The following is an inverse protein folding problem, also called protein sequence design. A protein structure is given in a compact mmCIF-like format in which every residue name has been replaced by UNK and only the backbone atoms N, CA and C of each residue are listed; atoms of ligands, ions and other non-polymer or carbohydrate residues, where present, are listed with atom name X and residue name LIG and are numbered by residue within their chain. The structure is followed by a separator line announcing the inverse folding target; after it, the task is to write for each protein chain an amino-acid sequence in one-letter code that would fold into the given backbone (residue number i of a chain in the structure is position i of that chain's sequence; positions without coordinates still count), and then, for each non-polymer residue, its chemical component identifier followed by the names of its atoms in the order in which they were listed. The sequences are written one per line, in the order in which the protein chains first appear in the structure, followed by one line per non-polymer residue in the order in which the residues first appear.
data_IF_463162529839
#
_entry.id   IF_463162529839
#
_cell.length_a   1.000
_cell.length_b   1.000
_cell.length_c   1.000
_cell.angle_alpha   90.00
_cell.angle_beta   90.00
_cell.angle_gamma   90.00
#
_symmetry.space_group_name_H-M   'P 1'
#
loop_
_entity.id
_entity.type
_entity.pdbx_description
1 polymer ?
#
# COMPACT_ATOMS: atom_id res chain seq x y z
N UNK A 1 66.93 24.49 -18.67
CA UNK A 1 66.84 23.22 -18.41
C UNK A 1 65.05 22.64 -17.67
N UNK A 2 64.34 22.47 -18.59
CA UNK A 2 63.12 22.31 -17.35
C UNK A 2 63.08 20.98 -17.38
N UNK A 3 62.92 20.23 -16.64
CA UNK A 3 62.94 18.68 -16.00
C UNK A 3 61.24 19.26 -16.05
N UNK A 4 60.73 18.21 -16.91
CA UNK A 4 59.09 17.49 -16.22
C UNK A 4 59.34 16.43 -15.44
N UNK A 5 58.26 16.45 -14.53
CA UNK A 5 58.16 15.02 -13.53
C UNK A 5 57.33 14.59 -13.87
N UNK A 6 56.88 13.51 -14.42
CA UNK A 6 55.75 12.70 -14.98
C UNK A 6 55.19 11.57 -13.43
N UNK A 7 54.04 12.03 -13.13
CA UNK A 7 53.31 11.72 -12.03
C UNK A 7 52.43 9.91 -12.48
N UNK A 8 53.14 9.29 -12.23
CA UNK A 8 52.69 7.83 -12.66
C UNK A 8 51.23 7.32 -11.99
N UNK A 9 50.47 7.56 -12.20
CA UNK A 9 48.78 7.15 -11.42
C UNK A 9 48.72 5.80 -11.60
N UNK A 10 48.55 5.25 -10.54
CA UNK A 10 48.83 3.50 -9.99
C UNK A 10 47.21 3.86 -9.93
N UNK A 11 46.56 2.77 -10.55
CA UNK A 11 45.77 2.18 -11.02
C UNK A 11 45.75 0.90 -10.05
N UNK A 12 44.93 1.29 -8.43
CA UNK A 12 45.06 -0.11 -8.21
C UNK A 12 43.20 -0.37 -8.42
N UNK A 13 43.77 -1.55 -9.28
CA UNK A 13 42.74 -2.55 -9.87
C UNK A 13 42.01 -3.34 -8.31
N UNK A 14 40.77 -3.09 -7.82
CA UNK A 14 39.85 -3.63 -7.11
C UNK A 14 39.84 -4.97 -7.68
N UNK A 15 40.07 -6.18 -6.69
CA UNK A 15 40.21 -7.83 -6.89
C UNK A 15 38.70 -8.06 -7.38
N UNK A 16 38.37 -8.57 -8.64
CA UNK A 16 37.07 -8.86 -9.57
C UNK A 16 36.55 -9.70 -8.41
N UNK A 17 36.44 -10.36 -7.14
CA UNK A 17 35.96 -10.87 -5.96
C UNK A 17 35.23 -10.54 -5.11
N UNK A 18 35.21 -8.90 -5.16
CA UNK A 18 34.51 -7.91 -4.70
C UNK A 18 33.02 -7.37 -5.41
N UNK A 19 32.92 -7.78 -6.67
CA UNK A 19 32.08 -7.42 -7.72
C UNK A 19 31.18 -8.25 -7.39
N UNK A 20 31.27 -9.78 -7.21
CA UNK A 20 30.50 -10.87 -7.68
C UNK A 20 29.41 -10.76 -6.06
N UNK A 21 29.83 -10.15 -5.06
CA UNK A 21 28.94 -9.95 -3.67
C UNK A 21 27.54 -8.89 -3.75
N UNK A 22 27.72 -7.95 -4.76
CA UNK A 22 26.89 -6.99 -4.97
C UNK A 22 25.88 -7.31 -5.76
N UNK A 23 26.51 -8.34 -6.86
CA UNK A 23 25.26 -8.80 -8.00
C UNK A 23 24.26 -10.04 -7.73
N UNK A 24 25.23 -10.90 -6.20
CA UNK A 24 24.38 -12.14 -6.10
C UNK A 24 23.10 -11.72 -5.51
N UNK A 25 23.09 -10.50 -4.51
CA UNK A 25 22.30 -9.37 -3.76
C UNK A 25 20.80 -8.91 -4.42
N UNK A 26 21.61 -8.58 -6.19
CA UNK A 26 20.56 -7.68 -7.03
C UNK A 26 20.10 -9.10 -7.94
N UNK A 27 20.15 -10.45 -7.69
CA UNK A 27 19.80 -11.45 -8.54
C UNK A 27 18.37 -12.18 -8.20
N UNK A 28 18.52 -12.28 -6.48
CA UNK A 28 17.63 -13.47 -5.78
C UNK A 28 16.34 -12.90 -5.74
N UNK A 29 16.14 -11.80 -6.29
CA UNK A 29 14.43 -11.32 -6.39
C UNK A 29 14.01 -11.24 -7.92
N UNK A 30 13.86 -12.19 -8.83
CA UNK A 30 13.29 -12.35 -9.82
C UNK A 30 12.12 -11.41 -9.87
N UNK A 31 11.22 -10.75 -11.02
CA UNK A 31 10.28 -10.10 -11.00
C UNK A 31 9.22 -10.97 -10.22
N UNK A 32 8.91 -12.04 -11.20
CA UNK A 32 8.38 -13.26 -10.58
C UNK A 32 7.77 -13.52 -9.26
N UNK A 33 8.87 -13.46 -8.11
CA UNK A 33 8.49 -13.65 -6.75
C UNK A 33 8.15 -13.03 -6.30
N UNK A 34 8.94 -11.77 -6.99
CA UNK A 34 7.94 -10.53 -5.99
C UNK A 34 6.91 -10.45 -6.42
N UNK A 35 6.52 -10.21 -7.68
CA UNK A 35 4.59 -10.62 -8.19
C UNK A 35 3.84 -11.25 -7.62
N UNK A 36 4.43 -13.06 -7.03
CA UNK A 36 3.83 -13.89 -6.13
C UNK A 36 3.02 -13.56 -4.75
N UNK A 37 4.32 -13.10 -4.36
CA UNK A 37 4.60 -12.07 -2.83
C UNK A 37 3.29 -11.41 -2.53
N UNK A 38 3.60 -9.94 -3.95
CA UNK A 38 2.24 -9.01 -3.83
C UNK A 38 0.97 -9.89 -3.97
N UNK A 39 0.60 -10.18 -4.73
CA UNK A 39 -0.53 -11.28 -5.17
C UNK A 39 -0.96 -12.07 -3.77
N UNK A 40 -0.29 -12.26 -3.41
CA UNK A 40 -0.32 -13.10 -2.02
C UNK A 40 -1.01 -12.27 -0.72
N UNK A 41 -0.17 -10.89 -0.29
CA UNK A 41 0.14 -10.59 0.62
C UNK A 41 -1.79 -9.27 0.14
N UNK A 42 -1.65 -9.40 -1.05
CA UNK A 42 -2.91 -8.13 -1.11
C UNK A 42 -3.96 -8.92 -1.45
N UNK A 43 -4.28 -10.52 -1.68
CA UNK A 43 -5.52 -11.67 -1.39
C UNK A 43 -5.44 -11.88 -0.13
N UNK A 44 -4.46 -11.47 0.92
CA UNK A 44 -5.01 -11.34 2.60
C UNK A 44 -5.73 -9.93 2.85
N UNK A 45 -4.98 -9.26 2.99
CA UNK A 45 -5.09 -7.77 3.17
C UNK A 45 -6.76 -7.17 2.43
N UNK A 46 -7.33 -7.49 1.57
CA UNK A 46 -7.74 -7.45 0.55
C UNK A 46 -9.59 -8.38 1.58
N UNK A 47 -8.94 -9.53 1.88
CA UNK A 47 -9.98 -10.31 2.66
C UNK A 47 -10.00 -9.28 4.62
N UNK A 48 -9.20 -9.16 4.85
CA UNK A 48 -9.19 -8.24 6.06
C UNK A 48 -9.53 -6.97 6.26
N UNK A 49 -9.49 -6.25 4.96
CA UNK A 49 -10.19 -5.06 4.95
C UNK A 49 -12.05 -5.05 4.71
N UNK A 50 -12.25 -6.31 4.08
CA UNK A 50 -13.53 -6.49 4.09
C UNK A 50 -14.51 -7.10 5.40
N UNK A 51 -13.60 -7.85 6.08
CA UNK A 51 -13.98 -8.11 7.04
C UNK A 51 -14.16 -7.24 8.54
N UNK A 52 -12.96 -5.99 8.20
CA UNK A 52 -12.43 -4.90 9.34
C UNK A 52 -13.11 -3.22 8.37
N UNK A 53 -14.66 -3.57 7.79
CA UNK A 53 -15.03 -2.24 7.46
C UNK A 53 -15.88 -1.19 8.36
N UNK A 54 -15.12 -0.35 9.11
CA UNK A 54 -15.83 0.71 9.74
C UNK A 54 -16.64 1.50 9.11
N UNK A 55 -17.15 1.94 9.93
CA UNK A 55 -19.01 2.51 9.20
C UNK A 55 -18.67 4.39 9.23
N UNK A 56 -19.21 5.25 8.50
CA UNK A 56 -19.33 6.20 8.33
C UNK A 56 -20.33 7.02 8.48
N UNK A 57 -20.43 7.99 8.22
CA UNK A 57 -21.64 9.21 9.04
C UNK A 57 -22.28 9.27 7.71
N UNK A 58 -23.64 9.62 7.05
CA UNK A 58 -24.10 9.48 5.65
C UNK A 58 -23.34 10.79 5.07
N UNK A 59 -22.92 11.11 4.09
CA UNK A 59 -22.17 12.05 3.63
C UNK A 59 -20.85 12.35 3.85
N UNK A 60 -20.22 11.38 5.17
CA UNK A 60 -19.28 12.51 6.14
C UNK A 60 -18.00 11.02 5.90
N UNK A 61 -16.80 11.84 6.29
CA UNK A 61 -15.38 10.68 6.75
C UNK A 61 -15.39 10.71 8.02
N UNK A 62 -16.17 11.14 8.75
CA UNK A 62 -16.57 10.73 10.49
C UNK A 62 -16.93 9.60 10.91
N UNK A 63 -16.04 9.19 11.40
CA UNK A 63 -16.22 7.51 11.70
C UNK A 63 -17.32 7.43 12.66
N UNK A 64 -17.80 6.38 12.41
CA UNK A 64 -18.45 5.67 13.43
C UNK A 64 -18.25 4.75 14.79
N UNK A 65 -19.26 5.16 16.29
CA UNK A 65 -18.47 3.96 17.00
C UNK A 65 -17.81 2.52 16.20
N UNK A 66 -17.28 1.68 17.32
CA UNK A 66 -16.50 0.98 17.14
C UNK A 66 -15.87 0.14 16.02
N UNK A 67 -15.12 1.21 15.45
CA UNK A 67 -13.61 1.31 14.49
C UNK A 67 -12.71 0.88 14.78
N UNK A 68 -12.57 1.23 16.47
CA UNK A 68 -11.14 0.80 16.90
C UNK A 68 -10.65 -0.68 17.13
N UNK A 69 -11.59 -1.42 17.47
CA UNK A 69 -11.28 -3.50 17.36
C UNK A 69 -10.40 -3.21 15.44
N UNK A 70 -11.47 -2.64 15.06
CA UNK A 70 -11.29 -3.24 13.35
C UNK A 70 -10.30 -2.58 12.81
N UNK A 71 -10.03 -1.18 13.32
CA UNK A 71 -8.72 -0.74 12.37
C UNK A 71 -7.51 -1.14 13.58
N UNK A 72 -7.78 -1.68 14.69
CA UNK A 72 -6.33 -2.78 15.27
C UNK A 72 -6.16 -3.86 14.89
N UNK A 73 -7.21 -5.03 14.52
CA UNK A 73 -7.08 -5.99 13.22
C UNK A 73 -6.29 -5.32 12.11
N UNK A 74 -6.85 -4.32 11.88
CA UNK A 74 -6.16 -4.02 10.23
C UNK A 74 -4.78 -3.49 10.09
N UNK A 75 -4.41 -3.00 11.24
CA UNK A 75 -2.91 -2.98 11.94
C UNK A 75 -2.03 -3.83 11.84
N UNK A 76 -2.71 -4.98 12.60
CA UNK A 76 -2.07 -6.40 13.29
C UNK A 76 -1.68 -6.72 11.27
N UNK A 77 -2.83 -7.16 10.64
CA UNK A 77 -2.64 -7.57 9.26
C UNK A 77 -2.06 -6.99 8.34
N UNK A 78 -0.79 -5.59 8.37
CA UNK A 78 -0.37 -4.85 7.62
C UNK A 78 0.94 -4.96 8.35
N UNK A 79 1.02 -5.45 9.73
CA UNK A 79 2.88 -5.67 10.39
C UNK A 79 3.23 -7.15 10.06
N UNK A 80 1.71 -8.05 9.47
CA UNK A 80 2.16 -9.62 9.09
C UNK A 80 2.63 -9.19 7.91
N UNK A 81 1.48 -8.53 6.69
CA UNK A 81 1.84 -8.33 5.17
C UNK A 81 3.74 -7.67 5.58
N UNK A 82 4.03 -6.95 6.08
CA UNK A 82 5.21 -5.85 6.34
C UNK A 82 6.12 -7.02 6.52
N UNK A 83 6.02 -8.40 7.46
CA UNK A 83 7.00 -9.01 8.06
C UNK A 83 7.15 -10.27 6.83
N UNK A 84 6.34 -10.52 5.99
CA UNK A 84 6.14 -11.73 4.93
C UNK A 84 6.58 -10.79 3.56
N UNK A 85 6.82 -9.27 3.44
CA UNK A 85 7.49 -8.64 2.62
C UNK A 85 8.50 -8.60 2.36
N UNK A 86 9.34 -8.40 3.59
CA UNK A 86 10.78 -8.35 4.42
C UNK A 86 11.36 -9.75 4.18
N UNK A 87 10.79 -10.95 4.24
CA UNK A 87 11.40 -11.97 4.45
C UNK A 87 11.66 -12.48 3.18
N UNK A 88 11.06 -11.91 2.03
CA UNK A 88 10.79 -12.24 0.63
C UNK A 88 11.52 -11.21 -0.08
N UNK A 89 12.70 -10.55 0.53
CA UNK A 89 13.28 -9.50 0.27
C UNK A 89 12.97 -8.25 -0.04
N UNK A 90 11.66 -8.31 -0.30
CA UNK A 90 10.83 -6.69 -0.78
C UNK A 90 10.97 -5.80 0.77
N UNK A 91 11.96 -4.68 0.36
CA UNK A 91 12.01 -3.51 1.01
C UNK A 91 11.37 -2.04 0.47
N UNK A 92 10.98 -1.91 -0.66
CA UNK A 92 10.42 -0.83 -1.08
C UNK A 92 8.75 -1.01 -1.45
N UNK A 93 7.93 -0.67 -0.56
CA UNK A 93 6.47 -0.86 -0.66
C UNK A 93 5.84 0.49 -0.19
N UNK A 94 4.42 0.54 -0.15
CA UNK A 94 3.58 1.31 0.17
C UNK A 94 2.41 0.63 0.40
N UNK A 95 1.52 0.71 1.50
CA UNK A 95 0.47 0.46 1.52
C UNK A 95 -0.65 1.45 1.31
N UNK A 96 -1.87 1.15 0.25
CA UNK A 96 -2.49 1.64 -0.27
C UNK A 96 -3.86 1.48 0.28
N UNK A 97 -4.70 2.43 1.16
CA UNK A 97 -6.14 3.06 1.41
C UNK A 97 -6.73 3.22 0.36
N UNK A 98 -7.54 2.43 -0.49
CA UNK A 98 -8.16 3.14 -1.58
C UNK A 98 -10.01 3.17 -1.01
N UNK A 99 -10.40 4.46 -0.79
CA UNK A 99 -12.27 5.00 -0.91
C UNK A 99 -12.71 4.74 -1.94
N UNK A 100 -13.81 4.10 -1.73
CA UNK A 100 -15.08 3.92 -2.77
C UNK A 100 -16.35 4.03 -2.65
N UNK A 101 -17.29 4.54 -3.51
CA UNK A 101 -18.66 4.92 -3.45
C UNK A 101 -19.69 4.19 -4.15
N UNK A 102 -20.55 4.27 -3.81
CA UNK A 102 -21.59 4.09 -4.71
C UNK A 102 -21.46 5.13 -5.73
N UNK A 103 -22.43 4.87 -6.97
CA UNK A 103 -23.00 5.90 -8.06
C UNK A 103 -24.19 6.66 -7.93
N UNK A 104 -24.55 6.88 -6.86
CA UNK A 104 -25.23 8.04 -6.45
C UNK A 104 -23.83 9.53 -6.41
N UNK A 105 -24.53 10.41 -6.79
CA UNK A 105 -23.99 11.81 -6.73
C UNK A 105 -22.93 11.95 -8.00
N UNK A 106 -22.48 12.98 -8.11
CA UNK A 106 -21.40 13.51 -8.82
C UNK A 106 -20.23 12.72 -8.55
N UNK A 107 -19.53 12.30 -10.09
CA UNK A 107 -18.46 11.77 -9.73
C UNK A 107 -17.07 12.79 -8.95
N UNK A 108 -17.28 14.01 -9.63
CA UNK A 108 -16.22 14.67 -8.13
C UNK A 108 -16.79 14.75 -6.76
N UNK A 109 -17.53 14.84 -6.43
CA UNK A 109 -18.24 14.29 -5.16
C UNK A 109 -17.87 13.35 -4.83
N UNK A 110 -17.77 12.36 -5.51
CA UNK A 110 -17.68 10.89 -4.71
C UNK A 110 -15.76 10.71 -4.98
N UNK A 111 -15.43 11.01 -5.45
CA UNK A 111 -13.71 11.46 -5.41
C UNK A 111 -13.25 11.90 -4.30
N UNK A 112 -13.61 13.33 -3.77
CA UNK A 112 -13.56 13.81 -2.90
C UNK A 112 -13.66 13.13 -1.59
N UNK A 113 -15.00 12.40 -1.71
CA UNK A 113 -15.49 12.10 -0.21
C UNK A 113 -14.94 10.69 0.03
N UNK A 114 -14.45 9.60 -0.89
CA UNK A 114 -13.96 8.60 -0.88
C UNK A 114 -12.58 8.73 -0.39
N UNK A 115 -11.68 9.70 -1.39
CA UNK A 115 -10.33 10.33 -0.61
C UNK A 115 -10.30 10.69 0.97
N UNK A 116 -11.12 11.51 1.69
CA UNK A 116 -11.28 11.63 2.53
C UNK A 116 -11.68 10.80 3.87
N UNK A 117 -12.29 9.37 3.28
CA UNK A 117 -12.44 8.48 4.03
C UNK A 117 -11.55 7.58 3.95
N UNK A 118 -11.02 7.62 2.68
CA UNK A 118 -9.97 6.85 2.62
C UNK A 118 -8.22 7.85 3.84
N UNK A 119 -8.94 8.63 4.46
CA UNK A 119 -7.47 9.40 5.01
C UNK A 119 -8.06 8.89 5.82
N UNK A 120 -9.45 8.79 6.75
CA UNK A 120 -9.78 9.06 8.05
C UNK A 120 -9.21 7.50 8.28
N UNK A 121 -9.08 6.58 7.72
CA UNK A 121 -8.61 5.24 7.75
C UNK A 121 -7.12 5.52 8.17
N UNK A 122 -6.86 5.79 7.02
CA UNK A 122 -5.17 6.30 7.42
C UNK A 122 -4.82 6.55 8.43
N UNK A 123 -5.51 7.67 9.01
CA UNK A 123 -5.45 8.26 10.29
C UNK A 123 -5.63 7.24 11.99
N UNK A 124 -6.59 6.36 11.45
CA UNK A 124 -6.50 5.21 12.38
C UNK A 124 -5.60 4.28 12.22
N UNK A 125 -5.19 3.82 11.47
CA UNK A 125 -4.19 2.78 10.84
C UNK A 125 -2.30 3.37 11.88
N UNK A 126 -2.19 4.76 11.49
CA UNK A 126 -1.28 5.28 12.00
C UNK A 126 -1.46 5.24 13.84
N UNK A 127 -2.64 5.84 14.30
CA UNK A 127 -2.55 5.58 15.40
C UNK A 127 -2.65 4.52 16.11
N UNK A 128 -2.53 3.12 15.65
CA UNK A 128 -2.03 1.71 15.54
C UNK A 128 -0.78 1.68 15.36
N UNK A 129 0.16 2.38 15.14
CA UNK A 129 1.67 2.06 15.03
C UNK A 129 1.93 1.76 13.34
N UNK A 130 0.96 2.07 12.15
CA UNK A 130 1.47 1.76 11.49
C UNK A 130 2.33 3.04 10.82
N UNK A 131 3.40 3.04 9.66
CA UNK A 131 4.40 4.06 9.64
C UNK A 131 3.80 4.98 9.07
N UNK A 132 3.59 6.29 8.85
CA UNK A 132 2.94 7.29 8.06
C UNK A 132 3.53 7.66 6.53
N UNK A 133 4.86 7.00 6.45
CA UNK A 133 5.69 7.01 5.20
C UNK A 133 4.87 5.91 4.49
N UNK A 134 4.64 4.83 5.15
CA UNK A 134 4.33 3.14 4.19
C UNK A 134 3.19 3.36 3.91
N UNK A 135 2.23 4.14 4.06
CA UNK A 135 0.81 4.18 3.82
C UNK A 135 -0.03 5.51 3.57
N UNK A 136 -0.30 5.43 1.99
CA UNK A 136 -1.10 6.10 1.41
C UNK A 136 -2.55 6.25 1.10
N UNK A 137 -3.66 7.26 1.31
CA UNK A 137 -4.30 7.03 1.04
C UNK A 137 -5.01 7.51 -0.60
N UNK A 138 -5.99 6.91 -1.53
CA UNK A 138 -6.76 7.51 -2.68
C UNK A 138 -8.21 6.75 -2.40
N UNK A 139 -8.86 8.28 -3.06
CA UNK A 139 -10.48 8.48 -3.23
C UNK A 139 -10.09 7.62 -4.90
N UNK A 140 -11.12 6.55 -5.09
CA UNK A 140 -11.37 5.83 -6.39
C UNK A 140 -12.66 5.96 -6.92
N UNK A 141 -13.75 6.48 -5.85
CA UNK A 141 -15.50 7.29 -6.35
C UNK A 141 -15.84 5.81 -6.47
N UNK A 142 -16.35 6.07 -7.45
CA UNK A 142 -17.36 5.17 -8.12
C UNK A 142 -16.86 4.23 -9.34
N UNK A 143 -15.48 4.52 -9.52
CA UNK A 143 -14.69 4.19 -10.49
C UNK A 143 -14.61 2.80 -10.93
N UNK A 144 -14.42 1.97 -9.56
CA UNK A 144 -14.28 0.25 -9.46
C UNK A 144 -15.79 -0.35 -8.53
N UNK A 145 -16.22 -0.38 -9.14
CA UNK A 145 -17.73 -1.19 -7.81
C UNK A 145 -17.13 -2.22 -8.39
N UNK A 146 -17.82 -3.16 -7.13
CA UNK A 146 -17.95 -4.12 -6.38
C UNK A 146 -18.99 -5.18 -7.40
N UNK A 147 -20.24 -4.08 -7.39
CA UNK A 147 -21.64 -4.74 -7.77
C UNK A 147 -21.96 -3.71 -8.81
N UNK A 148 -22.29 -4.07 -10.08
CA UNK A 148 -22.88 -3.12 -10.96
C UNK A 148 -24.05 -4.00 -11.68
N UNK A 149 -25.16 -3.49 -12.04
CA UNK A 149 -25.59 -2.02 -11.63
C UNK A 149 -25.50 -2.10 -10.14
N UNK A 150 -25.17 -0.83 -9.38
CA UNK A 150 -25.90 -0.55 -8.25
C UNK A 150 -27.26 -0.24 -7.50
N UNK A 151 -27.88 -0.77 -8.16
CA UNK A 151 -29.54 -0.12 -8.19
C UNK A 151 -30.63 -0.47 -6.86
N UNK A 152 -29.98 -0.90 -5.98
CA UNK A 152 -30.47 -1.44 -4.91
C UNK A 152 -29.40 -0.75 -3.77
N UNK A 153 -30.10 -0.68 -2.27
CA UNK A 153 -29.50 0.06 -1.14
C UNK A 153 -28.65 -1.66 -0.36
N UNK A 154 -28.62 -2.37 -0.76
CA UNK A 154 -27.54 -3.43 -0.68
C UNK A 154 -26.53 -3.77 -1.36
N UNK A 155 -26.94 -3.53 -3.01
CA UNK A 155 -25.73 -3.16 -3.90
C UNK A 155 -24.92 -2.02 -3.48
N UNK A 156 -25.70 -0.66 -3.53
CA UNK A 156 -24.71 0.08 -3.07
C UNK A 156 -24.22 -0.03 -1.46
N UNK A 157 -24.82 -0.50 -0.94
CA UNK A 157 -23.55 -0.57 0.64
C UNK A 157 -22.53 -1.36 0.00
N UNK A 158 -22.65 -2.66 -0.55
CA UNK A 158 -21.11 -3.41 -1.20
C UNK A 158 -20.13 -2.42 -1.88
N UNK A 159 -20.51 -1.46 -2.25
CA UNK A 159 -19.60 -0.63 -3.40
C UNK A 159 -19.28 0.58 -2.56
N UNK A 160 -19.96 1.01 -1.11
CA UNK A 160 -19.29 1.83 -0.29
C UNK A 160 -18.69 0.99 0.66
N UNK A 161 -17.04 1.09 0.23
CA UNK A 161 -15.94 0.40 1.43
C UNK A 161 -14.98 0.74 0.99
N UNK A 162 -13.66 0.36 1.78
CA UNK A 162 -12.43 0.89 1.65
C UNK A 162 -11.61 -0.45 1.75
N UNK A 163 -10.65 -0.64 0.72
CA UNK A 163 -10.01 -1.57 0.48
C UNK A 163 -8.41 -1.48 0.45
N UNK A 164 -7.68 -2.48 1.45
CA UNK A 164 -6.31 -2.12 1.68
C UNK A 164 -5.28 -3.15 0.65
N UNK A 165 -4.18 -2.40 0.29
CA UNK A 165 -3.43 -3.22 -0.97
C UNK A 165 -2.17 -2.92 -0.45
N UNK A 166 -0.71 -3.51 -0.50
CA UNK A 166 0.61 -3.21 -1.06
C UNK A 166 0.86 -3.01 -2.25
N UNK A 167 1.89 -2.10 -2.64
CA UNK A 167 2.37 -1.94 -4.19
C UNK A 167 3.71 -1.43 -3.92
N UNK A 168 4.27 -2.25 -4.67
CA UNK A 168 5.72 -2.46 -4.89
C UNK A 168 6.38 -1.55 -5.72
#
# INVERSE_FOLDING_TARGET
MKTLVAALAVAVALPASAQSAWDIGKKVVGKGATSAVEKQVNKKLLAESRKNQCSFKTDSDQLEKGCDAKARRLANALVDAKKKLAASGVKNFKFEVSGHTDTSGSAAHNKELSLKRAEAIKRELEKKGVAADEIVAVGAGAERPLVKPDDTPAKKAKNRRYEIRVRL
#
